data_IF_937226771729
#
_entry.id   IF_937226771729
#
_cell.length_a   1.000
_cell.length_b   1.000
_cell.length_c   1.000
_cell.angle_alpha   90.00
_cell.angle_beta   90.00
_cell.angle_gamma   90.00
#
_symmetry.space_group_name_H-M   'P 1'
#
loop_
_entity.id
_entity.type
_entity.pdbx_description
1 polymer ?
#
# COMPACT_ATOMS: atom_id res chain seq x y z
N UNK A 1 6.84 -5.27 -12.12
CA UNK A 1 7.27 -5.27 -13.31
C UNK A 1 5.91 -4.25 -14.13
N UNK A 2 4.55 -4.91 -14.01
CA UNK A 2 3.26 -4.60 -14.73
C UNK A 2 2.96 -2.73 -14.58
N UNK A 3 3.40 -2.19 -13.48
CA UNK A 3 3.40 -0.76 -13.07
C UNK A 3 4.20 -0.33 -13.61
N UNK A 4 5.10 -0.42 -13.93
CA UNK A 4 6.60 0.16 -14.58
C UNK A 4 6.53 0.15 -16.04
N UNK A 5 5.52 -0.74 -16.35
CA UNK A 5 5.41 -1.43 -18.27
C UNK A 5 4.22 -0.24 -18.63
N UNK A 6 3.28 -0.06 -17.56
CA UNK A 6 1.84 1.06 -18.00
C UNK A 6 2.71 2.29 -18.10
N UNK A 7 3.70 2.70 -17.18
CA UNK A 7 4.03 3.99 -17.32
C UNK A 7 5.13 4.20 -18.00
N UNK A 8 5.94 3.35 -18.64
CA UNK A 8 6.49 3.45 -19.91
C UNK A 8 5.62 3.31 -21.17
N UNK A 9 4.63 2.60 -21.15
CA UNK A 9 3.28 3.47 -22.43
C UNK A 9 2.94 4.25 -22.59
N UNK A 10 2.47 4.79 -21.58
CA UNK A 10 1.56 5.71 -21.31
C UNK A 10 2.30 7.40 -21.74
N UNK A 11 3.32 7.41 -22.31
CA UNK A 11 4.70 8.73 -22.22
C UNK A 11 4.29 8.56 -23.67
N UNK A 12 4.05 7.72 -24.43
CA UNK A 12 3.83 7.59 -26.14
C UNK A 12 2.37 8.19 -26.74
N UNK A 13 1.03 8.58 -25.80
CA UNK A 13 -0.11 8.59 -26.10
C UNK A 13 -0.20 10.50 -26.76
N UNK A 14 0.92 11.25 -26.64
CA UNK A 14 0.50 12.85 -26.67
C UNK A 14 1.29 13.65 -27.31
N UNK A 15 2.64 13.10 -27.79
CA UNK A 15 3.07 13.41 -28.86
C UNK A 15 2.64 13.65 -30.21
N UNK A 16 1.31 14.21 -30.70
CA UNK A 16 1.08 14.48 -31.93
C UNK A 16 2.18 15.99 -32.19
N UNK A 17 2.59 15.49 -33.11
CA UNK A 17 3.45 16.08 -33.71
C UNK A 17 2.90 16.70 -34.56
N UNK A 18 2.26 17.73 -34.66
CA UNK A 18 1.67 18.42 -36.08
C UNK A 18 3.10 18.94 -36.76
N UNK A 19 2.96 18.60 -38.00
CA UNK A 19 4.43 18.10 -39.30
C UNK A 19 4.62 19.69 -38.77
N UNK A 20 5.63 20.46 -38.40
CA UNK A 20 6.39 21.41 -38.40
C UNK A 20 7.91 21.17 -39.40
N UNK A 21 7.83 22.00 -40.48
CA UNK A 21 9.37 22.07 -41.63
C UNK A 21 10.72 22.07 -40.36
N UNK A 22 11.37 21.50 -40.18
CA UNK A 22 12.30 21.91 -39.19
C UNK A 22 13.24 22.49 -40.35
N UNK A 23 14.07 23.68 -40.05
CA UNK A 23 14.69 24.95 -41.11
C UNK A 23 15.90 24.29 -40.26
N UNK A 24 16.98 24.80 -41.05
CA UNK A 24 18.79 24.65 -40.82
C UNK A 24 18.53 26.41 -40.25
N UNK A 25 19.85 26.67 -39.45
CA UNK A 25 19.51 28.03 -39.20
C UNK A 25 20.34 28.73 -40.37
N UNK A 26 20.68 28.48 -41.11
CA UNK A 26 21.34 28.76 -42.44
C UNK A 26 19.97 28.92 -43.54
N UNK A 27 19.25 28.02 -43.34
CA UNK A 27 18.12 27.93 -44.58
C UNK A 27 17.33 29.27 -43.76
N UNK A 28 16.71 29.08 -42.37
CA UNK A 28 16.15 29.92 -41.99
C UNK A 28 16.52 31.78 -42.07
N UNK A 29 17.91 31.44 -42.09
CA UNK A 29 18.00 33.41 -42.10
C UNK A 29 18.40 33.51 -43.65
N UNK A 30 18.12 32.78 -45.29
CA UNK A 30 18.16 32.51 -45.96
C UNK A 30 16.48 33.02 -46.85
N UNK A 31 15.56 32.10 -45.94
CA UNK A 31 14.06 33.22 -45.63
C UNK A 31 13.65 33.74 -45.19
N UNK A 32 14.47 34.39 -44.44
CA UNK A 32 14.26 35.80 -43.82
C UNK A 32 14.93 37.32 -44.54
N UNK A 33 16.14 36.74 -45.18
CA UNK A 33 16.49 38.00 -46.21
C UNK A 33 16.02 37.67 -47.49
N UNK A 34 15.20 36.91 -47.96
CA UNK A 34 14.51 36.55 -48.52
C UNK A 34 12.68 37.02 -48.93
N UNK A 35 12.52 37.55 -47.57
CA UNK A 35 11.16 38.12 -47.33
C UNK A 35 9.85 36.78 -47.21
N UNK A 36 10.25 36.10 -46.81
CA UNK A 36 9.73 34.62 -47.18
C UNK A 36 8.95 34.21 -45.57
N UNK A 37 8.96 35.06 -44.41
CA UNK A 37 8.84 34.82 -43.19
C UNK A 37 7.96 35.96 -42.83
N UNK A 38 6.58 35.25 -42.23
CA UNK A 38 5.46 36.34 -41.73
C UNK A 38 5.28 36.19 -40.80
N UNK A 39 5.81 35.67 -39.93
CA UNK A 39 5.77 35.39 -38.53
C UNK A 39 6.66 34.62 -37.71
N UNK A 40 7.56 35.41 -37.12
CA UNK A 40 8.57 34.80 -36.61
C UNK A 40 8.84 34.63 -34.58
N UNK A 41 8.34 33.85 -33.86
CA UNK A 41 8.27 34.04 -32.15
C UNK A 41 9.28 33.04 -31.67
N UNK A 42 10.19 34.23 -30.62
CA UNK A 42 11.35 33.20 -30.36
C UNK A 42 11.18 32.69 -29.02
N UNK A 43 11.44 31.60 -28.73
CA UNK A 43 11.30 30.91 -27.34
C UNK A 43 12.95 30.99 -26.63
N UNK A 44 12.92 31.54 -25.95
CA UNK A 44 13.77 31.82 -25.29
C UNK A 44 14.63 30.66 -23.85
N UNK A 45 13.55 29.77 -23.93
CA UNK A 45 13.54 28.68 -22.62
C UNK A 45 14.57 27.89 -23.73
N UNK A 46 14.56 27.43 -24.90
CA UNK A 46 15.07 26.19 -25.85
C UNK A 46 15.86 27.02 -27.04
N UNK A 47 16.01 28.24 -27.43
CA UNK A 47 16.76 28.81 -28.32
C UNK A 47 15.94 28.57 -29.91
N UNK A 48 14.71 28.21 -29.36
CA UNK A 48 14.09 27.85 -30.78
C UNK A 48 13.18 28.86 -31.21
N UNK A 49 13.15 29.33 -32.76
CA UNK A 49 12.53 30.36 -33.20
C UNK A 49 10.94 29.40 -34.33
N UNK A 50 10.04 29.34 -33.91
CA UNK A 50 8.86 28.99 -34.51
C UNK A 50 8.13 29.85 -35.34
N UNK A 51 7.23 29.49 -36.55
CA UNK A 51 6.20 30.50 -37.03
C UNK A 51 5.82 29.26 -38.31
N UNK A 52 5.37 30.85 -39.39
CA UNK A 52 4.82 31.03 -40.46
C UNK A 52 5.97 31.46 -41.56
N UNK A 53 6.10 30.37 -42.72
CA UNK A 53 6.95 31.10 -44.12
C UNK A 53 6.37 30.30 -44.92
N UNK A 54 6.63 30.95 -46.45
CA UNK A 54 6.15 30.20 -47.94
C UNK A 54 7.42 29.51 -47.95
N UNK A 55 7.16 28.13 -48.34
CA UNK A 55 8.34 27.13 -49.08
C UNK A 55 9.03 27.81 -50.25
N UNK A 56 8.20 28.63 -51.37
CA UNK A 56 8.49 29.03 -52.77
C UNK A 56 8.52 30.59 -52.54
N UNK A 57 9.31 30.78 -53.33
CA UNK A 57 9.82 32.76 -53.31
C UNK A 57 8.57 33.28 -54.32
N UNK A 58 7.52 32.27 -55.07
CA UNK A 58 6.45 32.81 -55.68
C UNK A 58 5.35 32.69 -55.29
N UNK A 59 5.26 32.26 -54.15
CA UNK A 59 4.00 32.47 -52.99
C UNK A 59 4.08 33.22 -51.74
N UNK A 60 4.98 33.81 -51.77
CA UNK A 60 4.70 35.24 -50.98
C UNK A 60 3.34 36.24 -51.01
N UNK A 61 2.58 36.20 -49.86
CA UNK A 61 1.54 37.20 -50.19
C UNK A 61 0.13 36.14 -50.59
N UNK A 62 0.61 34.72 -50.34
CA UNK A 62 -0.94 33.79 -50.08
C UNK A 62 -0.96 32.98 -49.11
N UNK A 63 -1.92 33.31 -48.13
CA UNK A 63 -2.49 32.87 -46.97
C UNK A 63 -2.60 31.49 -46.51
N UNK A 64 -2.95 30.86 -48.14
CA UNK A 64 -3.17 29.32 -48.45
C UNK A 64 -2.08 28.21 -48.56
N UNK A 65 -0.76 29.16 -48.13
CA UNK A 65 0.08 28.43 -48.48
C UNK A 65 1.70 28.60 -47.57
N UNK A 66 0.91 29.38 -46.20
CA UNK A 66 1.70 29.02 -44.75
C UNK A 66 2.14 27.14 -44.27
N UNK A 67 3.37 27.33 -44.16
CA UNK A 67 3.64 25.85 -43.44
C UNK A 67 4.27 26.65 -42.19
N UNK A 68 3.66 25.89 -41.15
CA UNK A 68 4.86 25.76 -39.87
C UNK A 68 5.99 25.39 -39.81
N UNK A 69 7.14 26.05 -39.26
CA UNK A 69 8.61 26.06 -39.29
C UNK A 69 8.82 26.28 -38.07
N UNK A 70 10.06 25.38 -37.17
CA UNK A 70 10.94 25.41 -36.42
C UNK A 70 12.57 25.37 -36.54
N UNK A 71 13.06 26.55 -36.76
CA UNK A 71 14.28 26.70 -36.57
C UNK A 71 15.19 26.73 -35.26
N UNK A 72 16.54 26.41 -35.04
CA UNK A 72 17.25 26.71 -33.70
C UNK A 72 18.19 27.97 -33.95
N UNK A 73 18.39 28.67 -32.89
CA UNK A 73 18.73 30.66 -33.84
C UNK A 73 19.41 30.57 -32.06
N UNK A 74 20.55 30.23 -31.79
CA UNK A 74 21.55 30.95 -30.82
C UNK A 74 22.05 32.08 -30.81
N UNK A 75 21.14 33.28 -30.16
CA UNK A 75 21.73 34.32 -30.02
C UNK A 75 20.08 35.20 -29.81
N UNK A 76 19.89 35.67 -29.18
CA UNK A 76 18.29 36.64 -29.40
C UNK A 76 18.12 38.14 -29.87
N UNK A 77 20.29 38.35 -29.73
CA UNK A 77 20.45 39.58 -29.70
C UNK A 77 21.00 40.01 -31.23
N UNK A 78 20.99 39.18 -32.01
CA UNK A 78 21.40 39.14 -33.31
C UNK A 78 20.11 38.33 -34.32
N UNK A 79 19.77 37.47 -33.85
CA UNK A 79 18.04 37.64 -34.17
C UNK A 79 17.03 38.97 -34.67
N UNK A 80 17.47 39.94 -33.39
CA UNK A 80 16.17 40.85 -33.24
C UNK A 80 17.01 42.16 -34.45
N UNK A 81 18.53 41.75 -34.55
CA UNK A 81 19.30 43.00 -35.13
C UNK A 81 19.19 42.18 -37.00
N UNK A 82 18.84 40.97 -37.10
CA UNK A 82 18.80 40.62 -38.28
C UNK A 82 17.35 40.77 -39.26
N UNK A 83 16.42 40.62 -38.15
CA UNK A 83 14.80 40.58 -38.60
C UNK A 83 14.67 42.35 -38.39
N UNK A 84 15.44 43.15 -37.56
CA UNK A 84 15.70 44.25 -38.33
C UNK A 84 15.75 44.93 -39.26
N UNK A 85 17.19 44.52 -39.56
CA UNK A 85 17.81 45.21 -41.04
C UNK A 85 17.13 44.29 -42.36
N UNK A 86 16.34 43.18 -42.15
CA UNK A 86 15.54 42.48 -43.32
C UNK A 86 14.39 42.21 -43.33
N UNK A 87 13.94 42.09 -42.23
CA UNK A 87 11.88 42.00 -42.23
C UNK A 87 11.22 42.62 -42.61
N UNK A 88 11.54 43.73 -43.58
CA UNK A 88 10.44 44.30 -44.34
C UNK A 88 9.57 45.40 -43.76
N UNK A 89 9.30 46.12 -44.80
CA UNK A 89 9.31 47.73 -44.67
C UNK A 89 6.98 47.71 -44.14
N UNK A 90 6.44 46.05 -44.17
CA UNK A 90 5.29 45.94 -43.78
C UNK A 90 5.58 44.89 -42.88
N UNK A 91 5.50 45.10 -40.88
CA UNK A 91 6.47 44.78 -40.03
C UNK A 91 6.11 43.35 -39.59
N UNK A 92 7.48 42.64 -39.89
CA UNK A 92 7.24 41.40 -39.27
C UNK A 92 6.52 41.31 -37.41
N UNK A 93 5.44 40.84 -37.43
CA UNK A 93 5.14 40.70 -36.03
C UNK A 93 6.10 39.78 -35.19
N UNK A 94 7.14 40.88 -34.26
CA UNK A 94 8.02 40.42 -33.50
C UNK A 94 7.28 40.23 -31.84
N UNK A 95 6.61 39.09 -31.87
CA UNK A 95 6.39 38.51 -30.12
C UNK A 95 7.16 37.66 -29.58
N UNK A 96 7.69 37.86 -28.48
CA UNK A 96 8.87 37.02 -27.52
C UNK A 96 7.76 36.96 -26.42
N UNK A 97 7.13 35.92 -26.56
CA UNK A 97 5.99 35.17 -25.66
C UNK A 97 6.89 34.43 -24.79
N UNK A 98 6.90 35.43 -23.64
CA UNK A 98 7.76 34.70 -22.33
C UNK A 98 6.85 33.94 -21.36
N UNK A 99 5.46 34.11 -22.06
CA UNK A 99 4.35 33.10 -21.53
C UNK A 99 3.84 32.02 -21.84
N UNK A 100 4.27 30.95 -21.08
CA UNK A 100 4.14 29.44 -21.38
C UNK A 100 2.27 29.61 -20.85
N UNK A 101 1.73 29.60 -22.10
CA UNK A 101 0.55 29.29 -21.67
C UNK A 101 -0.27 28.37 -21.22
N UNK A 102 0.59 27.27 -21.44
CA UNK A 102 0.28 25.57 -20.96
C UNK A 102 1.03 25.67 -19.50
N UNK A 103 1.22 26.45 -18.73
CA UNK A 103 1.62 26.26 -17.44
C UNK A 103 0.36 25.42 -16.79
N UNK A 104 -0.65 26.44 -16.44
CA UNK A 104 -1.42 25.66 -15.79
C UNK A 104 -2.28 24.56 -16.23
N UNK A 105 -2.04 24.00 -17.72
CA UNK A 105 -2.59 22.96 -18.34
C UNK A 105 -1.65 21.52 -17.77
N UNK A 106 -0.54 22.11 -18.39
CA UNK A 106 0.91 20.91 -17.85
C UNK A 106 0.62 21.00 -16.54
N UNK A 107 0.52 21.57 -15.30
CA UNK A 107 0.15 21.54 -13.88
C UNK A 107 -1.03 20.50 -13.98
N UNK A 108 -1.58 20.82 -14.39
CA UNK A 108 -3.10 19.66 -14.19
C UNK A 108 -3.18 17.98 -14.19
N UNK A 109 -2.41 18.39 -15.83
CA UNK A 109 -1.92 16.96 -16.69
C UNK A 109 -1.40 16.46 -15.97
N UNK A 110 -0.62 17.24 -15.51
CA UNK A 110 0.84 15.84 -14.61
C UNK A 110 0.94 16.10 -13.38
N UNK A 111 0.03 17.08 -12.58
CA UNK A 111 -0.66 17.20 -10.98
C UNK A 111 -1.82 15.91 -10.68
N UNK A 112 -2.78 15.57 -11.91
CA UNK A 112 -3.72 14.91 -11.43
C UNK A 112 -3.60 13.47 -11.06
N UNK A 113 -2.82 12.88 -12.27
CA UNK A 113 -2.37 11.35 -11.98
C UNK A 113 -1.69 10.86 -10.71
N UNK A 114 -0.51 11.96 -10.25
CA UNK A 114 0.11 11.61 -8.93
C UNK A 114 -1.01 12.32 -8.13
N UNK A 115 -1.78 12.88 -7.58
CA UNK A 115 -2.79 12.90 -6.38
C UNK A 115 -4.04 11.81 -6.68
N UNK A 116 -4.39 11.46 -8.13
CA UNK A 116 -5.40 10.15 -7.97
C UNK A 116 -4.32 9.16 -7.23
N UNK A 117 -3.19 8.83 -7.46
CA UNK A 117 -2.10 7.74 -6.71
C UNK A 117 -1.99 7.92 -5.75
N UNK A 118 -1.59 8.97 -5.29
CA UNK A 118 -1.29 9.38 -3.85
C UNK A 118 -2.74 9.25 -2.73
N UNK A 119 -4.34 9.49 -3.45
CA UNK A 119 -5.64 9.17 -3.21
C UNK A 119 -5.66 7.98 -2.81
N UNK A 120 -5.32 6.99 -3.83
CA UNK A 120 -5.77 5.34 -3.69
C UNK A 120 -4.87 5.16 -3.00
N UNK A 121 -3.71 5.43 -2.80
CA UNK A 121 -1.98 4.31 -1.58
C UNK A 121 -2.67 4.88 -0.30
N UNK A 122 -3.20 6.10 -0.06
CA UNK A 122 -3.67 6.30 0.93
C UNK A 122 -4.68 5.69 1.79
N UNK A 123 -6.27 5.64 0.74
CA UNK A 123 -7.11 4.98 0.71
C UNK A 123 -6.74 3.03 1.46
N UNK A 124 -5.75 3.18 0.47
CA UNK A 124 -5.30 1.50 0.61
C UNK A 124 -4.07 1.33 2.18
N UNK A 125 -3.90 2.31 2.69
CA UNK A 125 -2.78 2.38 3.92
C UNK A 125 -3.62 2.43 4.79
N UNK A 126 -5.33 3.17 5.18
CA UNK A 126 -5.92 2.79 6.09
C UNK A 126 -6.74 2.00 6.28
N UNK A 127 -6.72 0.87 4.94
CA UNK A 127 -7.39 -0.08 5.01
C UNK A 127 -6.43 -1.85 5.94
N UNK A 128 -4.96 -1.52 5.83
CA UNK A 128 -3.87 -2.09 5.78
C UNK A 128 -3.48 -2.31 7.30
N UNK A 129 -3.48 -0.48 7.42
CA UNK A 129 -3.73 -0.18 9.31
C UNK A 129 -4.68 -0.76 9.75
N UNK A 130 -5.94 -1.42 9.05
CA UNK A 130 -6.60 -2.08 10.26
C UNK A 130 -6.63 -3.81 9.64
N UNK A 131 -5.86 -3.94 8.99
CA UNK A 131 -5.22 -5.29 8.77
C UNK A 131 -4.14 -5.76 9.19
N UNK A 132 -2.96 -5.01 9.84
CA UNK A 132 -2.49 -5.14 10.72
C UNK A 132 -2.44 -5.37 12.26
N UNK A 133 -3.63 -5.34 12.63
CA UNK A 133 -3.79 -5.62 14.00
C UNK A 133 -4.53 -6.94 14.17
N UNK A 134 -4.71 -7.42 12.86
CA UNK A 134 -4.74 -9.32 13.16
C UNK A 134 -3.53 -10.22 12.21
N UNK A 135 -2.77 -9.71 11.53
CA UNK A 135 -1.74 -10.60 10.92
C UNK A 135 -0.70 -10.22 12.80
N UNK A 136 -0.33 -9.28 13.81
CA UNK A 136 -0.11 -9.01 15.08
C UNK A 136 -1.05 -10.14 16.10
N UNK A 137 -1.95 -10.90 15.51
CA UNK A 137 -2.47 -11.72 16.56
C UNK A 137 -2.56 -13.05 16.12
N UNK A 138 -1.62 -13.36 15.07
CA UNK A 138 -1.22 -14.65 15.40
C UNK A 138 -0.13 -15.22 15.43
N UNK A 139 0.74 -14.00 16.26
CA UNK A 139 1.73 -14.69 17.90
C UNK A 139 1.42 -14.16 18.96
N UNK A 140 -0.01 -13.83 19.22
CA UNK A 140 -0.36 -13.97 20.66
C UNK A 140 -1.81 -15.13 20.37
N UNK A 141 -1.36 -16.19 21.24
CA UNK A 141 -2.27 -17.18 21.54
C UNK A 141 -3.44 -16.55 22.09
N UNK A 142 -4.43 -16.50 21.30
CA UNK A 142 -6.05 -16.61 21.89
C UNK A 142 -5.98 -18.08 22.33
N UNK A 143 -5.33 -18.55 23.29
CA UNK A 143 -5.59 -19.21 24.38
C UNK A 143 -6.25 -18.49 25.02
N UNK A 144 -7.84 -18.78 24.53
CA UNK A 144 -8.82 -18.61 25.91
C UNK A 144 -8.16 -18.91 26.98
N UNK A 145 -7.28 -18.25 27.94
CA UNK A 145 -6.80 -18.75 29.41
C UNK A 145 -8.70 -18.87 29.40
N UNK A 146 -8.40 -20.36 29.64
CA UNK A 146 -9.78 -20.62 30.34
C UNK A 146 -9.81 -20.04 31.50
N UNK A 147 -11.15 -18.95 31.64
CA UNK A 147 -11.03 -18.22 32.65
C UNK A 147 -11.30 -18.69 33.95
N UNK A 148 -10.52 -18.79 34.66
CA UNK A 148 -9.76 -19.79 35.65
C UNK A 148 -11.31 -19.92 36.48
N UNK A 149 -11.87 -20.64 36.15
CA UNK A 149 -13.55 -20.91 36.46
C UNK A 149 -13.71 -21.70 37.69
N UNK A 150 -14.03 -21.20 39.26
CA UNK A 150 -13.91 -21.68 40.30
C UNK A 150 -15.43 -22.59 40.14
N UNK A 151 -15.08 -23.79 39.89
CA UNK A 151 -16.24 -24.77 39.14
C UNK A 151 -16.86 -24.84 40.85
N UNK A 152 -18.51 -24.58 40.64
CA UNK A 152 -19.73 -24.48 42.09
C UNK A 152 -20.50 -25.80 42.21
N UNK A 153 -19.70 -26.85 41.68
CA UNK A 153 -20.38 -28.34 41.65
C UNK A 153 -19.33 -28.94 42.42
N UNK A 154 -20.08 -29.59 43.51
CA UNK A 154 -19.68 -30.26 44.94
C UNK A 154 -19.52 -32.20 44.98
N UNK A 155 -19.03 -32.64 45.93
CA UNK A 155 -19.50 -33.86 45.75
C UNK A 155 -20.73 -34.71 46.01
N UNK A 156 -21.67 -33.93 46.38
CA UNK A 156 -23.28 -33.92 46.52
C UNK A 156 -23.53 -33.86 45.16
N UNK A 157 -23.34 -33.48 44.10
CA UNK A 157 -23.83 -33.13 42.96
C UNK A 157 -23.17 -34.32 41.72
N UNK A 158 -22.41 -35.35 42.39
CA UNK A 158 -21.92 -36.90 42.09
C UNK A 158 -22.50 -37.52 42.51
N UNK A 159 -23.63 -38.42 41.88
CA UNK A 159 -24.36 -39.71 42.14
C UNK A 159 -23.77 -41.12 42.02
N UNK A 160 -23.77 -42.02 42.72
CA UNK A 160 -23.90 -43.79 41.95
C UNK A 160 -22.49 -43.75 41.99
N UNK A 161 -21.35 -43.10 42.40
CA UNK A 161 -20.14 -43.96 42.31
C UNK A 161 -19.37 -43.34 43.73
N UNK A 162 -19.67 -43.55 45.14
CA UNK A 162 -19.31 -42.96 46.22
C UNK A 162 -17.83 -43.93 46.36
N UNK A 163 -17.57 -44.91 45.86
CA UNK A 163 -15.99 -45.44 45.52
C UNK A 163 -15.27 -44.55 45.34
N UNK A 164 -15.49 -43.31 43.91
CA UNK A 164 -14.39 -42.98 43.57
C UNK A 164 -14.38 -41.69 44.07
N UNK A 165 -15.57 -41.20 44.96
CA UNK A 165 -15.77 -39.93 45.60
C UNK A 165 -14.83 -40.26 46.72
N UNK A 166 -14.70 -40.95 47.61
CA UNK A 166 -13.68 -41.33 48.84
C UNK A 166 -12.24 -41.38 48.35
N UNK A 167 -12.08 -42.05 47.82
CA UNK A 167 -10.75 -41.86 46.75
C UNK A 167 -10.50 -40.52 46.22
N UNK A 168 -11.39 -39.50 45.83
CA UNK A 168 -10.84 -38.38 45.62
C UNK A 168 -11.11 -37.63 46.27
N UNK A 169 -11.29 -37.64 47.76
CA UNK A 169 -11.73 -36.77 49.60
C UNK A 169 -10.03 -36.45 49.78
N UNK A 170 -9.22 -37.77 49.09
CA UNK A 170 -7.69 -37.43 49.75
C UNK A 170 -7.04 -36.50 48.86
N UNK A 171 -7.31 -36.73 47.52
CA UNK A 171 -6.99 -35.52 46.11
C UNK A 171 -7.57 -33.93 46.84
N UNK A 172 -8.77 -34.29 47.39
CA UNK A 172 -9.60 -32.83 47.52
C UNK A 172 -8.86 -32.02 49.22
N UNK A 173 -8.74 -33.00 50.10
CA UNK A 173 -7.78 -32.83 51.11
C UNK A 173 -6.19 -32.12 50.77
N UNK A 174 -5.83 -32.77 50.08
CA UNK A 174 -3.90 -32.18 49.43
C UNK A 174 -3.93 -31.17 48.81
N UNK A 175 -5.25 -30.74 48.30
CA UNK A 175 -5.69 -29.52 47.35
C UNK A 175 -5.71 -28.36 48.20
N UNK A 176 -6.66 -28.69 49.34
CA UNK A 176 -7.36 -27.85 50.23
C UNK A 176 -6.21 -27.20 50.82
N UNK A 177 -4.94 -28.41 51.49
CA UNK A 177 -4.16 -28.08 52.65
C UNK A 177 -2.80 -28.42 52.29
N UNK A 178 -1.64 -28.20 51.09
CA UNK A 178 -0.89 -28.81 50.53
C UNK A 178 -0.02 -28.70 51.20
N UNK A 179 0.39 -27.75 52.30
CA UNK A 179 1.46 -27.69 53.40
C UNK A 179 1.41 -29.04 54.48
N UNK A 180 0.39 -29.61 55.11
CA UNK A 180 0.12 -30.31 55.86
C UNK A 180 0.70 -31.67 55.00
N UNK A 181 0.67 -32.38 53.93
CA UNK A 181 1.00 -33.48 53.39
C UNK A 181 2.60 -33.14 53.24
N UNK A 182 3.18 -32.23 52.58
CA UNK A 182 3.93 -31.70 52.80
C UNK A 182 5.21 -31.91 53.96
N UNK A 183 4.44 -31.18 55.03
CA UNK A 183 5.45 -32.09 56.22
C UNK A 183 5.38 -33.00 57.06
N UNK A 184 4.44 -33.61 56.72
CA UNK A 184 4.37 -35.32 57.10
C UNK A 184 5.23 -36.48 55.85
N UNK A 185 5.93 -35.24 54.86
CA UNK A 185 6.56 -36.36 53.99
C UNK A 185 6.24 -36.83 52.91
N UNK A 186 4.77 -36.93 53.07
CA UNK A 186 3.61 -37.63 52.09
C UNK A 186 4.18 -37.68 50.26
N UNK A 187 4.34 -38.48 49.57
CA UNK A 187 4.83 -38.13 48.31
C UNK A 187 3.38 -37.44 47.52
N UNK A 188 3.65 -36.11 47.10
CA UNK A 188 2.58 -35.40 46.38
C UNK A 188 2.11 -36.67 45.12
N UNK A 189 0.43 -36.75 44.65
CA UNK A 189 0.23 -37.46 43.52
C UNK A 189 0.42 -36.06 42.52
N UNK A 190 0.88 -36.73 41.45
CA UNK A 190 0.95 -35.65 39.85
C UNK A 190 -0.24 -35.50 39.02
N UNK A 191 -1.04 -36.66 39.17
CA UNK A 191 -2.20 -36.94 38.46
C UNK A 191 -3.05 -38.08 38.51
N UNK A 192 -4.30 -38.33 37.95
CA UNK A 192 -4.97 -38.43 38.63
C UNK A 192 -6.32 -38.79 36.83
N UNK A 193 -5.52 -40.47 36.53
CA UNK A 193 -6.58 -40.86 35.49
C UNK A 193 -7.73 -41.95 35.41
N UNK A 194 -8.95 -40.82 35.38
CA UNK A 194 -10.34 -40.95 35.13
C UNK A 194 -10.68 -42.25 33.89
N UNK A 195 -10.62 -43.47 34.33
CA UNK A 195 -11.50 -44.30 32.99
C UNK A 195 -12.33 -44.35 32.93
N UNK A 196 -13.56 -44.92 32.01
CA UNK A 196 -14.45 -45.18 31.55
C UNK A 196 -15.01 -45.02 30.62
N UNK A 197 -16.65 -45.42 30.50
CA UNK A 197 -17.53 -45.19 29.40
C UNK A 197 -17.37 -43.71 29.38
N UNK A 198 -17.92 -42.89 27.82
CA UNK A 198 -18.76 -42.14 27.68
C UNK A 198 -19.56 -41.78 28.55
N UNK A 199 -19.67 -40.07 29.12
CA UNK A 199 -21.29 -40.48 29.94
C UNK A 199 -21.36 -40.54 31.32
N UNK A 200 -20.11 -41.42 31.67
CA UNK A 200 -19.96 -41.83 33.40
C UNK A 200 -19.82 -40.68 34.05
N UNK A 201 -19.87 -39.30 33.74
CA UNK A 201 -19.41 -38.03 34.79
C UNK A 201 -17.93 -38.00 35.27
N UNK A 202 -17.09 -38.20 34.86
CA UNK A 202 -15.81 -38.17 35.03
C UNK A 202 -15.01 -36.64 34.92
N UNK A 203 -15.54 -35.77 33.97
CA UNK A 203 -15.45 -34.17 33.89
C UNK A 203 -15.83 -34.05 34.86
N UNK A 204 -16.96 -34.02 35.53
CA UNK A 204 -18.12 -33.58 36.31
C UNK A 204 -17.65 -34.03 37.94
N UNK A 205 -16.97 -35.39 37.86
CA UNK A 205 -16.08 -35.67 39.41
C UNK A 205 -14.71 -34.92 39.05
N UNK A 206 -14.40 -34.30 37.81
CA UNK A 206 -12.99 -33.26 38.14
C UNK A 206 -13.48 -32.18 38.90
N UNK A 207 -14.81 -31.45 38.50
CA UNK A 207 -15.04 -30.48 38.17
C UNK A 207 -15.19 -30.16 39.77
N UNK A 208 -16.25 -31.54 40.51
CA UNK A 208 -16.68 -31.55 42.20
C UNK A 208 -14.82 -31.55 43.27
N UNK A 209 -13.87 -31.95 42.56
CA UNK A 209 -12.97 -31.99 43.19
C UNK A 209 -12.54 -30.53 43.51
N UNK A 210 -12.44 -30.02 42.42
CA UNK A 210 -12.04 -28.37 42.35
C UNK A 210 -12.47 -27.83 43.20
N UNK A 211 -13.56 -28.16 43.01
CA UNK A 211 -15.35 -27.14 43.87
C UNK A 211 -15.33 -27.74 45.16
N UNK A 212 -15.27 -28.80 45.62
CA UNK A 212 -14.69 -28.98 46.88
C UNK A 212 -13.36 -28.68 47.48
N UNK A 213 -12.27 -28.14 47.15
CA UNK A 213 -11.25 -27.72 47.25
C UNK A 213 -10.89 -25.89 47.33
N UNK A 214 -12.19 -25.67 46.73
CA UNK A 214 -11.92 -24.29 46.23
C UNK A 214 -10.76 -23.59 45.76
N UNK A 215 -10.35 -24.45 44.34
CA UNK A 215 -9.52 -24.51 43.57
C UNK A 215 -9.89 -24.11 42.18
N UNK A 216 -9.14 -22.98 41.70
CA UNK A 216 -9.26 -22.63 40.00
C UNK A 216 -9.02 -24.46 39.26
N UNK A 217 -10.26 -24.05 38.57
CA UNK A 217 -10.35 -25.48 37.04
C UNK A 217 -9.98 -25.17 36.29
N UNK A 218 -8.88 -25.99 35.40
CA UNK A 218 -8.74 -25.30 33.96
C UNK A 218 -8.77 -27.05 33.07
N UNK A 219 -9.13 -26.68 32.10
CA UNK A 219 -10.18 -27.73 31.04
C UNK A 219 -9.86 -27.63 29.86
N UNK A 220 -8.53 -28.59 29.32
CA UNK A 220 -8.14 -28.65 28.06
C UNK A 220 -8.38 -30.15 27.37
N UNK A 221 -8.96 -29.86 25.94
CA UNK A 221 -9.10 -31.32 25.38
C UNK A 221 -7.72 -31.75 24.96
N UNK A 222 -7.89 -32.94 25.38
CA UNK A 222 -6.34 -33.34 24.36
C UNK A 222 -6.26 -33.46 22.78
N UNK A 223 -7.31 -33.47 22.33
CA UNK A 223 -7.63 -33.09 21.09
C UNK A 223 -7.13 -31.51 20.19
N UNK A 224 -6.73 -31.01 21.63
CA UNK A 224 -6.58 -29.62 20.95
C UNK A 224 -4.98 -28.96 20.98
N UNK A 225 -4.30 -30.54 21.50
CA UNK A 225 -2.34 -30.34 21.57
C UNK A 225 -2.15 -31.08 19.84
N UNK A 226 -3.26 -31.79 19.29
CA UNK A 226 -3.19 -32.64 17.88
C UNK A 226 -3.44 -31.64 16.55
N UNK A 227 -3.59 -30.53 16.82
CA UNK A 227 -4.19 -29.90 14.95
C UNK A 227 -2.59 -29.50 14.76
N UNK A 228 -2.99 -29.52 13.77
CA UNK A 228 -2.22 -29.28 12.19
C UNK A 228 -1.00 -28.85 11.97
N UNK A 229 -0.09 -28.70 13.39
CA UNK A 229 1.50 -28.08 13.03
C UNK A 229 2.82 -28.68 14.15
N UNK A 230 3.42 -29.30 13.71
CA UNK A 230 4.50 -30.75 14.69
C UNK A 230 5.28 -29.38 15.03
N UNK A 231 5.48 -28.49 16.17
CA UNK A 231 6.17 -27.25 16.40
C UNK A 231 5.30 -26.62 17.24
N UNK A 232 3.93 -26.16 17.75
CA UNK A 232 3.13 -25.18 18.34
C UNK A 232 2.76 -26.05 19.56
N UNK A 233 2.83 -27.54 19.57
CA UNK A 233 1.97 -27.81 21.47
C UNK A 233 3.01 -27.17 22.52
N UNK A 234 4.58 -27.37 22.19
CA UNK A 234 5.77 -26.77 22.94
C UNK A 234 5.29 -25.27 23.89
N UNK A 235 5.03 -24.74 23.25
CA UNK A 235 4.61 -23.47 23.26
C UNK A 235 3.02 -23.12 24.68
N UNK A 236 2.59 -24.22 24.72
CA UNK A 236 0.97 -23.95 24.98
C UNK A 236 0.89 -24.47 26.23
N UNK A 237 2.09 -24.95 26.94
CA UNK A 237 2.32 -25.37 28.61
C UNK A 237 2.86 -24.44 29.32
#
# INVERSE_FOLDING_TARGET
MLVAYLFMNMGGFFNRSTGAVQLTTSDFVTAVKEGRVDTATYTVADGSVSGTFWQDASDVGQDSELVPYTATYVGSDTLNELMAEYGGEDGVEYDVDTSDPNFLANLMVNVLPTILLVFVMFYFMRQMLGANNKAMQFGKTNAKTNESTRPKVKFGDVAGIDEAVEELKEVRDFLADPERFRKLGAKIPRGVLLVGPPGTGKTLLAKAVAGEADVPFFSISGSDFVEMFVGVGASRV
#
